data_IF_373427420722
#
_entry.id   IF_373427420722
#
_cell.length_a   1.000
_cell.length_b   1.000
_cell.length_c   1.000
_cell.angle_alpha   90.00
_cell.angle_beta   90.00
_cell.angle_gamma   90.00
#
_symmetry.space_group_name_H-M   'P 1'
#
loop_
_entity.id
_entity.type
_entity.pdbx_description
1 polymer ?
#
# COMPACT_ATOMS: atom_id res chain seq x y z
N UNK A 1 -11.48 7.26 18.50
CA UNK A 1 -10.82 8.96 18.18
C UNK A 1 -10.21 8.38 19.71
N UNK A 2 -10.52 8.03 20.59
CA UNK A 2 -10.19 8.62 22.07
C UNK A 2 -9.10 8.14 22.93
N UNK A 3 -8.38 7.47 22.07
CA UNK A 3 -6.94 6.57 22.02
C UNK A 3 -5.98 7.42 22.10
N UNK A 4 -5.84 8.38 21.39
CA UNK A 4 -4.92 8.92 20.81
C UNK A 4 -3.94 10.00 21.77
N UNK A 5 -4.97 10.64 22.33
CA UNK A 5 -4.72 11.68 23.32
C UNK A 5 -3.41 11.28 24.35
N UNK A 6 -3.75 10.20 24.65
CA UNK A 6 -2.56 9.73 26.55
C UNK A 6 -1.30 9.24 25.68
N UNK A 7 -0.48 10.85 24.83
CA UNK A 7 0.64 10.20 25.40
C UNK A 7 1.73 11.82 25.72
N UNK A 8 1.34 12.04 26.71
CA UNK A 8 1.89 13.48 27.18
C UNK A 8 3.66 12.74 26.78
N UNK A 9 4.08 12.88 25.13
CA UNK A 9 5.50 12.86 25.15
C UNK A 9 5.69 14.73 25.63
N UNK A 10 6.57 14.07 26.94
CA UNK A 10 7.13 15.43 27.33
C UNK A 10 8.29 15.86 25.44
N UNK A 11 8.07 17.02 25.23
CA UNK A 11 8.45 17.45 23.88
C UNK A 11 9.98 17.91 24.81
N UNK A 12 11.13 16.69 24.67
CA UNK A 12 12.34 17.00 25.40
C UNK A 12 12.83 17.23 23.47
N UNK A 13 13.43 18.45 23.26
CA UNK A 13 14.33 18.66 21.83
C UNK A 13 15.62 17.53 22.17
N UNK A 14 15.56 17.24 23.27
CA UNK A 14 17.02 16.52 23.29
C UNK A 14 16.63 15.16 22.46
N UNK A 15 15.81 14.42 21.67
CA UNK A 15 15.45 13.38 20.92
C UNK A 15 15.55 13.53 19.64
N UNK A 16 15.36 14.91 18.94
CA UNK A 16 15.99 14.96 17.73
C UNK A 16 16.97 14.81 17.40
N UNK A 17 17.92 14.69 18.00
CA UNK A 17 19.34 13.82 17.75
C UNK A 17 19.35 12.50 17.69
N UNK A 18 18.36 12.10 18.15
CA UNK A 18 18.92 10.65 18.18
C UNK A 18 18.06 9.59 16.90
N UNK A 19 17.17 10.42 16.25
CA UNK A 19 16.46 9.66 15.23
C UNK A 19 17.22 9.13 14.13
N UNK A 20 17.27 7.81 13.87
CA UNK A 20 17.70 6.84 13.16
C UNK A 20 17.69 7.47 11.42
N UNK A 21 18.66 7.33 10.71
CA UNK A 21 18.81 8.09 9.41
C UNK A 21 17.94 7.18 8.27
N UNK A 22 17.62 5.84 8.70
CA UNK A 22 16.55 4.88 8.07
C UNK A 22 15.38 5.54 8.06
N UNK A 23 15.21 6.18 9.26
CA UNK A 23 13.22 6.45 9.36
C UNK A 23 13.33 7.85 8.23
N UNK A 24 14.39 8.44 7.66
CA UNK A 24 14.16 9.25 6.66
C UNK A 24 13.97 8.60 5.45
N UNK A 25 14.69 7.43 5.14
CA UNK A 25 14.22 6.85 4.24
C UNK A 25 12.60 6.72 3.38
N UNK A 26 12.09 6.39 4.66
CA UNK A 26 10.51 6.18 4.28
C UNK A 26 10.01 7.10 3.16
N UNK A 27 10.52 8.17 3.89
CA UNK A 27 10.04 9.50 2.88
C UNK A 27 10.49 9.73 1.00
N UNK A 28 11.41 9.20 1.08
CA UNK A 28 12.27 8.92 0.00
C UNK A 28 11.32 8.04 -1.08
N UNK A 29 11.42 6.43 -0.45
CA UNK A 29 10.73 5.80 -0.97
C UNK A 29 9.26 5.89 -1.15
N UNK A 30 8.34 6.52 -0.62
CA UNK A 30 6.89 7.35 -0.66
C UNK A 30 7.23 8.20 -2.18
N UNK A 31 8.28 8.92 -2.48
CA UNK A 31 8.59 10.01 -3.68
C UNK A 31 8.56 9.26 -4.59
N UNK A 32 9.80 8.30 -4.66
CA UNK A 32 9.48 7.06 -5.35
C UNK A 32 8.13 6.15 -5.82
N UNK A 33 7.52 5.88 -5.46
CA UNK A 33 5.93 5.57 -5.34
C UNK A 33 4.91 6.36 -6.17
N UNK A 34 5.10 7.57 -5.70
CA UNK A 34 4.51 8.30 -6.40
C UNK A 34 4.86 8.98 -7.40
N UNK A 35 5.83 8.87 -7.51
CA UNK A 35 6.25 9.32 -9.19
C UNK A 35 6.04 8.30 -9.74
N UNK A 36 6.39 7.26 -9.63
CA UNK A 36 6.07 5.79 -10.48
C UNK A 36 4.89 5.62 -10.89
N UNK A 37 3.75 6.24 -10.03
CA UNK A 37 2.38 6.06 -10.07
C UNK A 37 1.70 6.96 -10.87
N UNK A 38 2.36 8.32 -10.91
CA UNK A 38 2.12 9.06 -12.46
C UNK A 38 2.61 8.97 -13.24
N UNK A 39 3.35 8.06 -13.09
CA UNK A 39 3.71 7.83 -14.86
C UNK A 39 3.01 6.78 -15.39
N UNK A 40 2.15 5.67 -14.43
CA UNK A 40 1.43 4.67 -14.76
C UNK A 40 0.15 5.14 -15.10
N UNK A 41 -0.33 6.35 -14.37
CA UNK A 41 -2.08 6.53 -13.87
C UNK A 41 -1.96 7.36 -15.27
N UNK A 42 -1.45 8.18 -16.60
CA UNK A 42 -2.06 8.26 -17.85
C UNK A 42 -1.96 6.95 -18.69
N UNK A 43 -1.20 6.14 -18.91
CA UNK A 43 -1.43 4.95 -19.69
C UNK A 43 -2.33 3.79 -19.51
N UNK A 44 -3.21 3.98 -18.44
CA UNK A 44 -3.51 2.90 -18.13
C UNK A 44 -5.19 3.55 -17.82
N UNK A 45 -6.16 2.66 -17.81
CA UNK A 45 -7.10 2.90 -17.08
C UNK A 45 -7.21 2.86 -15.47
N UNK A 46 -7.27 4.03 -14.68
CA UNK A 46 -7.30 4.12 -13.62
C UNK A 46 -7.98 2.50 -12.77
N UNK A 47 -8.46 1.98 -13.30
CA UNK A 47 -8.92 0.68 -12.04
C UNK A 47 -7.44 0.01 -12.20
N UNK A 48 -6.92 -0.49 -12.90
CA UNK A 48 -5.48 -1.02 -13.32
C UNK A 48 -4.33 -0.13 -11.83
N UNK A 49 -4.44 0.98 -12.54
CA UNK A 49 -3.33 1.83 -11.61
C UNK A 49 -3.45 1.16 -10.31
N UNK A 50 -4.46 1.33 -9.78
CA UNK A 50 -5.24 0.91 -8.11
C UNK A 50 -5.07 -0.66 -8.03
N UNK A 51 -4.91 -1.57 -8.98
CA UNK A 51 -4.97 -2.88 -8.47
C UNK A 51 -3.12 -3.62 -8.09
N UNK A 52 -2.50 -2.67 -9.17
CA UNK A 52 -1.20 -2.52 -9.13
C UNK A 52 -0.04 -1.86 -8.07
N UNK A 53 -1.17 -0.76 -7.55
CA UNK A 53 -0.37 -0.21 -6.37
C UNK A 53 -1.13 -1.54 -5.08
N UNK A 54 -2.33 -1.83 -5.08
CA UNK A 54 -2.38 -2.74 -3.91
C UNK A 54 -1.89 -4.12 -3.83
N UNK A 55 -1.54 -4.53 -5.41
CA UNK A 55 -1.00 -5.62 -5.23
C UNK A 55 0.78 -5.70 -4.78
N UNK A 56 1.33 -4.11 -5.01
CA UNK A 56 2.64 -3.86 -4.62
C UNK A 56 2.47 -3.79 -3.02
N UNK A 57 1.61 -3.20 -2.59
CA UNK A 57 1.58 -3.10 -1.04
C UNK A 57 1.60 -4.27 -0.51
N UNK A 58 0.49 -5.31 -0.88
CA UNK A 58 0.42 -6.52 -0.01
C UNK A 58 2.05 -7.59 -0.64
N UNK A 59 2.48 -7.40 -1.59
CA UNK A 59 3.84 -8.08 -2.10
C UNK A 59 4.56 -7.53 -0.69
N UNK A 60 5.04 -6.19 -0.87
CA UNK A 60 5.79 -5.13 -0.27
C UNK A 60 5.70 -5.77 1.42
N UNK A 61 4.35 -5.94 2.07
CA UNK A 61 3.95 -5.81 3.34
C UNK A 61 4.35 -7.85 3.37
N UNK A 62 4.74 -8.65 2.70
CA UNK A 62 4.50 -10.68 2.75
C UNK A 62 6.44 -10.30 2.91
N UNK A 63 6.74 -9.32 2.22
CA UNK A 63 8.22 -9.50 2.54
C UNK A 63 8.92 -8.88 3.31
N UNK A 64 8.76 -7.95 3.77
CA UNK A 64 8.45 -7.08 5.47
C UNK A 64 8.31 -8.35 6.56
N UNK A 65 6.84 -8.92 6.30
CA UNK A 65 6.78 -10.03 7.22
C UNK A 65 7.72 -11.00 7.32
N UNK A 66 8.66 -11.55 6.05
CA UNK A 66 9.22 -12.86 6.09
C UNK A 66 10.65 -11.88 6.64
N UNK A 67 10.85 -10.84 6.49
CA UNK A 67 11.99 -10.04 6.85
C UNK A 67 12.22 -9.99 8.34
N UNK A 68 11.10 -9.56 9.35
CA UNK A 68 10.80 -9.51 10.00
C UNK A 68 10.71 -10.75 11.42
N UNK A 69 9.45 -11.66 11.01
CA UNK A 69 8.88 -12.84 11.83
C UNK A 69 9.57 -13.79 11.03
N UNK A 70 10.34 -14.16 9.96
CA UNK A 70 10.58 -15.48 9.12
C UNK A 70 9.31 -16.23 8.77
N UNK A 71 7.86 -15.92 8.72
CA UNK A 71 6.66 -16.48 9.00
C UNK A 71 5.38 -15.74 7.98
N UNK A 72 5.35 -16.28 7.13
CA UNK A 72 4.57 -15.63 5.89
C UNK A 72 3.31 -16.25 6.54
N UNK A 73 2.70 -14.72 6.91
CA UNK A 73 0.84 -14.98 7.62
C UNK A 73 0.38 -15.01 6.42
N UNK A 74 -0.31 -16.50 6.48
CA UNK A 74 -1.66 -16.83 5.74
C UNK A 74 -2.47 -16.19 5.42
N UNK A 75 -2.84 -15.63 6.87
CA UNK A 75 -3.84 -14.18 6.45
C UNK A 75 -3.73 -13.07 5.35
N UNK A 76 -2.03 -12.56 5.53
CA UNK A 76 -1.94 -11.66 4.60
C UNK A 76 -2.12 -12.68 2.69
N UNK A 77 -1.67 -13.87 2.99
CA UNK A 77 -1.93 -14.25 1.46
C UNK A 77 -3.40 -14.28 1.10
N UNK A 78 -4.31 -14.80 2.04
CA UNK A 78 -5.93 -15.01 1.72
C UNK A 78 -6.38 -13.52 1.16
N UNK A 79 -5.99 -12.49 2.41
CA UNK A 79 -6.50 -11.50 1.91
C UNK A 79 -5.77 -10.70 0.66
N UNK A 80 -4.96 -10.81 0.34
CA UNK A 80 -4.30 -10.40 -1.11
C UNK A 80 -5.18 -11.29 -2.18
N UNK A 81 -5.38 -12.38 -2.41
CA UNK A 81 -5.88 -13.44 -2.94
C UNK A 81 -7.23 -13.05 -3.75
N UNK A 82 -7.76 -12.17 -1.76
CA UNK A 82 -9.74 -12.05 -2.01
C UNK A 82 -9.88 -10.32 -2.99
N UNK A 83 -8.21 -9.61 -2.36
CA UNK A 83 -8.58 -8.39 -3.22
C UNK A 83 -8.50 -8.43 -4.80
N UNK A 84 -7.00 -9.45 -4.63
CA UNK A 84 -6.94 -9.94 -6.60
C UNK A 84 -8.46 -10.13 -7.38
N UNK A 85 -9.14 -11.45 -6.63
CA UNK A 85 -10.23 -11.69 -6.76
C UNK A 85 -11.62 -10.99 -6.98
N UNK A 86 -11.73 -9.84 -6.32
CA UNK A 86 -12.54 -8.81 -6.08
C UNK A 86 -12.56 -8.08 -7.07
N UNK A 87 -11.51 -7.39 -7.28
CA UNK A 87 -10.85 -6.51 -8.39
C UNK A 87 -11.03 -6.86 -9.62
N UNK A 88 -10.61 -8.32 -10.22
CA UNK A 88 -10.72 -8.56 -11.25
C UNK A 88 -12.17 -8.95 -11.37
N UNK A 89 -13.24 -9.37 -10.85
CA UNK A 89 -14.98 -9.60 -11.16
C UNK A 89 -15.22 -8.08 -11.18
N UNK A 90 -14.62 -6.93 -10.96
CA UNK A 90 -14.81 -5.72 -10.58
C UNK A 90 -14.39 -5.22 -12.16
N UNK A 91 -13.48 -5.29 -13.07
CA UNK A 91 -13.24 -5.52 -14.23
C UNK A 91 -14.17 -5.94 -14.92
N UNK A 92 -13.95 -7.26 -14.79
CA UNK A 92 -15.12 -7.32 -15.98
C UNK A 92 -16.34 -7.67 -15.70
N UNK A 93 -17.39 -6.80 -14.65
CA UNK A 93 -18.16 -6.43 -14.61
C UNK A 93 -18.18 -5.00 -15.61
N UNK A 94 -16.90 -4.50 -15.30
CA UNK A 94 -16.87 -2.98 -16.22
C UNK A 94 -16.70 -2.94 -17.52
N UNK A 95 -16.08 -3.96 -17.79
CA UNK A 95 -16.07 -4.73 -19.12
C UNK A 95 -17.72 -4.83 -19.95
N UNK A 96 -18.27 -5.06 -19.41
CA UNK A 96 -19.57 -5.93 -19.18
C UNK A 96 -20.48 -4.96 -19.76
N UNK A 97 -20.33 -3.61 -18.65
CA UNK A 97 -21.38 -2.29 -18.87
C UNK A 97 -20.75 -1.68 -20.02
N UNK A 98 -19.66 -1.54 -20.49
CA UNK A 98 -19.17 -0.77 -21.33
C UNK A 98 -19.96 -1.40 -22.81
N UNK A 99 -19.94 -2.90 -22.55
CA UNK A 99 -20.68 -3.52 -23.91
C UNK A 99 -22.16 -3.98 -24.57
N UNK A 100 -22.26 -3.55 -22.79
CA UNK A 100 -24.21 -3.75 -22.83
C UNK A 100 -25.34 -2.37 -22.72
N UNK A 101 -24.59 -1.28 -23.21
CA UNK A 101 -24.80 -0.07 -23.25
C UNK A 101 -24.84 0.63 -24.96
N UNK A 102 -24.06 -0.13 -25.93
CA UNK A 102 -24.03 -0.41 -27.09
C UNK A 102 -25.07 -0.70 -27.72
#
# INVERSE_FOLDING_TARGET
IMVFAKSTYNFNIDNFSNIPFYAFLGGLIGVIVVSASNVVIPKIPTMYTTLLIFIGQIFTGIIIDYLELSSISKGKIIGGLLILLGMLYNSNVDKKQLSNNN
#
